data_IF_952817660016
#
_entry.id   IF_952817660016
#
_cell.length_a   1.000
_cell.length_b   1.000
_cell.length_c   1.000
_cell.angle_alpha   90.00
_cell.angle_beta   90.00
_cell.angle_gamma   90.00
#
_symmetry.space_group_name_H-M   'P 1'
#
loop_
_entity.id
_entity.type
_entity.pdbx_description
1 polymer ?
#
# COMPACT_ATOMS: atom_id res chain seq x y z
N UNK A 1 8.85 -8.47 26.75
CA UNK A 1 7.55 -9.37 25.99
C UNK A 1 6.46 -9.02 26.10
N UNK A 2 5.45 -9.77 27.00
CA UNK A 2 3.87 -9.85 27.51
C UNK A 2 3.28 -8.13 27.17
N UNK A 3 4.27 -7.53 27.64
CA UNK A 3 3.64 -5.74 27.57
C UNK A 3 4.09 -5.44 25.98
N UNK A 4 5.23 -5.58 25.49
CA UNK A 4 5.25 -5.24 24.04
C UNK A 4 4.11 -6.20 23.02
N UNK A 5 4.11 -7.11 23.56
CA UNK A 5 2.92 -8.01 22.73
C UNK A 5 1.49 -7.06 22.70
N UNK A 6 1.16 -6.87 23.67
CA UNK A 6 0.08 -5.72 24.13
C UNK A 6 -0.16 -4.67 23.49
N UNK A 7 1.03 -3.54 23.73
CA UNK A 7 1.49 -2.54 23.16
C UNK A 7 1.43 -2.52 21.55
N UNK A 8 1.97 -3.76 20.75
CA UNK A 8 1.91 -4.06 19.70
C UNK A 8 0.46 -4.61 18.84
N UNK A 9 -0.63 -4.74 19.42
CA UNK A 9 -2.00 -5.08 19.28
C UNK A 9 -2.63 -4.09 19.68
N UNK A 10 -2.70 -2.93 20.53
CA UNK A 10 -3.04 -2.21 20.84
C UNK A 10 -2.71 -0.83 19.59
N UNK A 11 -1.42 -1.09 18.89
CA UNK A 11 -0.84 -0.04 18.02
C UNK A 11 -1.60 -0.60 16.30
N UNK A 12 -1.32 -1.76 16.65
CA UNK A 12 -2.10 -2.25 15.51
C UNK A 12 -3.33 -2.32 15.51
N UNK A 13 -4.26 -2.43 16.41
CA UNK A 13 -5.65 -1.34 16.01
C UNK A 13 -5.84 -0.18 15.85
N UNK A 14 -5.37 0.56 16.67
CA UNK A 14 -4.86 2.29 16.40
C UNK A 14 -4.85 2.68 14.96
N UNK A 15 -4.04 1.96 14.68
CA UNK A 15 -3.58 2.35 12.98
C UNK A 15 -4.75 1.79 12.37
N UNK A 16 -5.48 0.15 11.98
CA UNK A 16 -6.43 0.02 11.09
C UNK A 16 -7.51 1.22 11.51
N UNK A 17 -7.96 1.65 12.88
CA UNK A 17 -8.83 2.36 13.11
C UNK A 17 -8.98 3.78 12.34
N UNK A 18 -7.46 4.18 12.80
CA UNK A 18 -7.06 5.76 12.19
C UNK A 18 -7.27 5.84 10.82
N UNK A 19 -6.51 5.07 9.70
CA UNK A 19 -6.81 4.27 8.56
C UNK A 19 -7.60 4.76 7.66
N UNK A 20 -8.84 3.92 8.65
CA UNK A 20 -10.33 3.63 7.95
C UNK A 20 -11.09 4.88 8.56
N UNK A 21 -10.58 5.87 9.40
CA UNK A 21 -11.27 6.74 9.57
C UNK A 21 -11.09 7.95 8.58
N UNK A 22 -9.09 8.08 8.73
CA UNK A 22 -8.82 8.65 7.51
C UNK A 22 -9.18 8.61 5.80
N UNK A 23 -9.10 7.45 5.57
CA UNK A 23 -9.58 7.32 3.94
C UNK A 23 -11.46 7.35 4.31
N UNK A 24 -12.21 6.88 5.02
CA UNK A 24 -13.74 7.55 5.13
C UNK A 24 -13.95 9.13 5.16
N UNK A 25 -13.32 9.99 5.61
CA UNK A 25 -13.01 11.22 5.57
C UNK A 25 -12.23 12.11 4.96
N UNK A 26 -11.18 11.59 3.97
CA UNK A 26 -10.98 12.40 3.15
C UNK A 26 -11.29 12.28 1.31
N UNK A 27 -12.17 10.29 1.73
CA UNK A 27 -12.94 10.55 0.10
C UNK A 27 -14.32 11.12 0.27
N UNK A 28 -14.79 11.37 1.34
CA UNK A 28 -16.09 12.44 1.26
C UNK A 28 -15.62 13.89 1.42
N UNK A 29 -13.72 14.57 1.37
CA UNK A 29 -13.37 15.36 1.05
C UNK A 29 -13.44 15.49 -0.58
N UNK A 30 -12.50 14.43 -1.10
CA UNK A 30 -12.45 14.53 -2.60
C UNK A 30 -13.77 14.45 -3.49
N UNK A 31 -14.94 14.69 -2.80
CA UNK A 31 -16.44 14.25 -3.85
C UNK A 31 -16.61 15.51 -4.36
N UNK A 32 -15.75 16.52 -4.42
CA UNK A 32 -15.79 17.79 -5.48
C UNK A 32 -15.09 17.97 -6.43
N UNK A 33 -14.07 16.98 -6.66
CA UNK A 33 -13.23 16.91 -7.57
C UNK A 33 -14.04 16.35 -8.89
N UNK A 34 -13.77 16.96 -10.43
CA UNK A 34 -13.80 16.55 -11.60
C UNK A 34 -13.58 15.61 -12.23
N UNK A 35 -13.18 14.42 -11.40
CA UNK A 35 -11.97 12.87 -11.79
C UNK A 35 -13.10 11.95 -12.00
N UNK A 36 -12.26 11.15 -13.00
CA UNK A 36 -12.34 9.47 -12.88
C UNK A 36 -12.70 8.81 -11.17
N UNK A 37 -13.79 7.91 -11.75
CA UNK A 37 -13.66 7.01 -10.15
C UNK A 37 -12.20 6.14 -10.01
N UNK A 38 -11.25 5.49 -11.35
CA UNK A 38 -9.93 4.95 -11.30
C UNK A 38 -8.95 6.36 -10.80
N UNK A 39 -8.77 7.18 -10.76
CA UNK A 39 -8.17 8.66 -10.93
C UNK A 39 -8.45 8.90 -9.36
N UNK A 40 -9.45 9.23 -8.98
CA UNK A 40 -10.05 9.84 -7.64
C UNK A 40 -9.24 8.36 -6.78
N UNK A 41 -9.48 6.89 -7.17
CA UNK A 41 -8.74 5.64 -6.45
C UNK A 41 -7.15 6.10 -6.14
N UNK A 42 -6.35 6.17 -7.64
CA UNK A 42 -5.29 5.73 -7.80
C UNK A 42 -4.91 7.22 -7.20
N UNK A 43 -4.82 8.27 -7.00
CA UNK A 43 -4.42 9.53 -6.79
C UNK A 43 -4.62 9.93 -5.42
N UNK A 44 -6.08 10.54 -5.18
CA UNK A 44 -6.32 10.65 -4.26
C UNK A 44 -6.78 9.80 -2.77
N UNK A 45 -7.40 8.98 -2.49
CA UNK A 45 -7.76 7.83 -2.11
C UNK A 45 -6.28 7.19 -1.60
N UNK A 46 -5.42 6.79 -2.91
CA UNK A 46 -4.13 6.36 -2.60
C UNK A 46 -3.24 6.88 -1.97
N UNK A 47 -3.44 8.62 -2.03
CA UNK A 47 -2.37 9.22 -1.21
C UNK A 47 -2.73 9.33 0.53
N UNK A 48 -3.82 9.40 0.75
CA UNK A 48 -4.40 8.66 1.85
C UNK A 48 -4.34 7.41 2.73
N UNK A 49 -4.68 6.32 2.10
CA UNK A 49 -4.58 5.19 1.71
C UNK A 49 -2.70 4.79 2.40
N UNK A 50 -2.08 5.54 1.76
CA UNK A 50 -0.73 5.34 1.84
C UNK A 50 -0.26 6.09 3.59
N UNK A 51 -0.96 6.54 3.92
CA UNK A 51 -0.78 7.48 4.79
C UNK A 51 -0.18 6.59 6.47
N UNK A 52 -0.74 5.45 7.02
CA UNK A 52 -0.42 4.64 7.62
C UNK A 52 1.03 4.25 7.49
N UNK A 53 1.26 3.80 6.22
CA UNK A 53 2.55 3.15 5.81
C UNK A 53 3.91 4.06 5.95
N UNK A 54 3.56 5.44 5.65
CA UNK A 54 4.53 6.72 5.52
C UNK A 54 4.61 7.24 7.10
N UNK A 55 3.77 6.91 7.91
CA UNK A 55 4.15 7.47 8.95
C UNK A 55 4.53 6.34 10.32
N UNK A 56 5.04 5.22 9.47
CA UNK A 56 5.68 3.85 10.19
C UNK A 56 6.59 3.58 9.44
N UNK A 57 6.98 4.43 8.72
CA UNK A 57 7.96 4.20 7.74
C UNK A 57 8.85 5.60 8.15
N UNK A 58 8.27 7.03 8.40
CA UNK A 58 8.79 7.97 9.00
C UNK A 58 9.56 7.63 10.39
N UNK A 59 8.38 7.12 11.31
CA UNK A 59 8.91 6.70 12.70
C UNK A 59 10.28 5.79 12.60
N UNK A 60 10.38 4.59 11.77
CA UNK A 60 11.08 3.98 11.60
C UNK A 60 12.56 4.40 11.15
N UNK A 61 12.28 5.48 10.49
CA UNK A 61 13.85 5.89 10.00
C UNK A 61 14.35 7.06 11.20
N UNK A 62 13.18 7.86 11.54
CA UNK A 62 13.74 8.40 13.14
C UNK A 62 14.02 7.88 14.39
N UNK A 63 13.42 6.38 14.19
CA UNK A 63 13.75 5.38 15.48
C UNK A 63 15.45 4.79 15.18
N UNK A 64 15.74 5.01 14.21
CA UNK A 64 17.10 4.13 13.77
C UNK A 64 16.89 2.40 12.91
N UNK A 65 16.17 2.44 12.49
CA UNK A 65 15.43 1.28 11.92
C UNK A 65 14.76 1.36 10.59
N UNK A 66 14.93 1.90 10.27
CA UNK A 66 14.56 2.04 8.38
C UNK A 66 13.87 0.90 7.84
N UNK A 67 14.86 -0.11 8.00
CA UNK A 67 14.36 -1.82 7.62
C UNK A 67 13.22 -2.27 7.60
N UNK A 68 13.04 -1.70 8.84
CA UNK A 68 11.50 -1.92 9.61
C UNK A 68 10.46 -1.57 8.31
N UNK A 69 10.22 -0.32 8.20
CA UNK A 69 9.76 0.19 7.17
C UNK A 69 9.88 -0.27 5.75
N UNK A 70 10.78 -0.50 5.49
CA UNK A 70 10.63 -1.08 3.92
C UNK A 70 10.45 -2.26 3.80
N UNK A 71 10.28 -2.92 5.20
CA UNK A 71 9.74 -4.72 5.15
C UNK A 71 8.35 -4.44 5.04
N UNK A 72 8.04 -3.46 5.90
CA UNK A 72 6.45 -2.94 5.73
C UNK A 72 5.94 -2.94 4.48
N UNK A 73 6.89 -1.93 3.32
CA UNK A 73 6.23 -1.18 2.09
C UNK A 73 5.77 -2.41 1.40
N UNK A 74 7.21 -3.24 1.54
CA UNK A 74 7.42 -4.43 0.56
C UNK A 74 6.23 -5.64 0.73
N UNK A 75 5.52 -5.81 1.94
CA UNK A 75 4.97 -6.65 2.84
C UNK A 75 3.22 -6.21 2.38
N UNK A 76 3.67 -5.19 2.43
CA UNK A 76 2.27 -4.46 2.05
C UNK A 76 1.69 -4.24 0.64
N UNK A 77 2.75 -4.59 -0.51
CA UNK A 77 2.67 -4.16 -1.62
C UNK A 77 2.69 -5.74 -2.55
N UNK A 78 3.14 -6.31 -2.02
CA UNK A 78 2.93 -8.04 -1.94
C UNK A 78 1.52 -8.39 -1.66
N UNK A 79 1.14 -8.35 -0.60
CA UNK A 79 -0.62 -8.74 0.06
C UNK A 79 -1.74 -7.67 -0.60
N UNK A 80 -0.99 -6.44 -1.45
CA UNK A 80 -2.26 -5.55 -1.93
C UNK A 80 -2.46 -6.31 -3.37
N UNK A 81 -1.22 -6.22 -3.86
CA UNK A 81 -1.33 -7.29 -5.50
C UNK A 81 -2.01 -8.38 -5.80
N UNK A 82 -2.11 -9.06 -4.33
CA UNK A 82 -2.60 -10.41 -4.51
C UNK A 82 -3.52 -10.56 -3.45
N UNK A 83 -3.16 -10.80 -1.76
CA UNK A 83 -4.34 -11.23 -1.10
C UNK A 83 -5.89 -9.87 -0.57
N UNK A 84 -5.33 -9.27 -1.23
CA UNK A 84 -6.32 -7.76 -1.23
C UNK A 84 -7.51 -8.47 -2.32
N UNK A 85 -6.78 -8.49 -3.60
CA UNK A 85 -7.57 -8.94 -4.40
C UNK A 85 -8.54 -10.00 -4.85
N UNK A 86 -7.58 -11.23 -3.90
CA UNK A 86 -8.42 -12.54 -3.89
C UNK A 86 -9.55 -12.52 -2.28
N UNK A 87 -8.99 -11.71 -1.61
CA UNK A 87 -10.56 -11.79 -0.33
C UNK A 87 -11.70 -10.76 -0.99
N UNK A 88 -11.18 -9.86 -1.81
CA UNK A 88 -11.98 -8.47 -2.40
C UNK A 88 -13.43 -9.85 -3.20
N UNK A 89 -12.66 -10.66 -4.07
CA UNK A 89 -13.16 -11.71 -5.05
C UNK A 89 -14.48 -12.20 -4.59
N UNK A 90 -13.41 -12.77 -3.17
CA UNK A 90 -14.22 -14.02 -2.16
C UNK A 90 -15.23 -13.57 -1.43
N UNK A 91 -15.54 -12.12 -1.09
CA UNK A 91 -16.09 -12.15 -0.17
C UNK A 91 -17.28 -11.22 -1.24
N UNK A 92 -16.90 -10.52 -2.07
CA UNK A 92 -17.70 -10.09 -3.24
C UNK A 92 -18.82 -11.11 -3.71
N UNK A 93 -18.21 -12.37 -3.85
CA UNK A 93 -18.80 -13.35 -4.75
C UNK A 93 -18.95 -13.07 -6.08
N UNK A 94 -18.36 -12.16 -7.05
CA UNK A 94 -18.22 -11.89 -8.27
C UNK A 94 -16.84 -11.12 -8.74
N UNK A 95 -16.90 -11.33 -9.80
CA UNK A 95 -15.61 -10.84 -10.42
C UNK A 95 -15.47 -8.98 -10.68
N UNK A 96 -14.33 -8.62 -10.42
CA UNK A 96 -13.96 -7.35 -10.14
C UNK A 96 -13.84 -6.56 -12.47
N UNK A 97 -14.47 -5.79 -12.79
CA UNK A 97 -14.44 -5.44 -14.02
C UNK A 97 -13.04 -4.66 -14.07
N UNK A 98 -12.06 -4.12 -15.49
CA UNK A 98 -11.46 -3.53 -15.66
C UNK A 98 -11.91 -2.74 -16.36
N UNK A 99 -11.77 -1.56 -16.43
CA UNK A 99 -11.63 -0.69 -17.26
C UNK A 99 -10.77 -0.70 -18.62
N UNK A 100 -10.93 -0.48 -19.62
CA UNK A 100 -10.20 -0.88 -21.15
C UNK A 100 -8.56 0.16 -20.78
N UNK A 101 -9.27 1.61 -20.39
CA UNK A 101 -8.38 2.94 -20.25
C UNK A 101 -7.31 2.53 -19.16
N UNK A 102 -7.67 1.73 -18.33
CA UNK A 102 -6.73 1.68 -16.98
C UNK A 102 -5.83 1.08 -17.37
N UNK A 103 -5.68 -0.17 -18.20
CA UNK A 103 -5.05 -0.99 -19.13
C UNK A 103 -3.99 -0.12 -19.78
N UNK A 104 -4.83 0.83 -20.55
CA UNK A 104 -3.98 1.34 -21.69
C UNK A 104 -2.59 2.34 -21.21
N UNK A 105 -3.73 3.55 -20.21
CA UNK A 105 -2.50 4.00 -19.37
C UNK A 105 -1.79 3.93 -18.72
N UNK A 106 -2.05 2.60 -18.30
CA UNK A 106 -0.78 2.19 -17.27
C UNK A 106 -0.09 0.74 -17.41
N UNK A 107 0.54 0.73 -19.09
CA UNK A 107 1.18 -0.72 -19.01
C UNK A 107 2.61 -0.37 -19.01
N UNK A 108 3.16 0.64 -18.26
CA UNK A 108 4.60 0.73 -17.80
C UNK A 108 4.08 0.54 -16.36
N UNK A 109 3.51 0.54 -15.79
CA UNK A 109 3.20 0.12 -14.42
C UNK A 109 3.80 -0.57 -13.57
N UNK A 110 3.96 -1.77 -14.10
CA UNK A 110 4.69 -3.08 -13.37
C UNK A 110 6.51 -2.68 -13.87
N UNK A 111 6.36 -2.25 -14.83
CA UNK A 111 7.93 -1.37 -15.32
C UNK A 111 8.42 -0.16 -14.43
N UNK A 112 7.71 0.33 -13.40
CA UNK A 112 7.99 1.30 -12.23
C UNK A 112 8.99 0.89 -11.16
N UNK A 113 7.43 -0.47 -10.92
CA UNK A 113 8.43 -1.45 -9.88
C UNK A 113 9.29 -2.10 -9.73
N UNK A 114 10.14 -2.20 -11.01
CA UNK A 114 11.52 -2.45 -11.14
C UNK A 114 12.09 -1.48 -10.26
N UNK A 115 12.08 -0.09 -10.72
CA UNK A 115 13.19 0.98 -10.44
C UNK A 115 13.70 0.87 -8.42
N UNK A 116 12.56 0.70 -7.58
CA UNK A 116 13.09 0.32 -6.12
C UNK A 116 14.16 -0.75 -6.59
N UNK A 117 13.99 -2.05 -6.76
CA UNK A 117 14.65 -3.19 -6.54
C UNK A 117 16.14 -2.90 -7.25
N UNK A 118 15.83 -2.34 -8.51
CA UNK A 118 16.86 -1.99 -9.48
C UNK A 118 18.24 -0.94 -8.63
N UNK A 119 17.53 0.11 -7.74
CA UNK A 119 18.39 1.03 -6.83
C UNK A 119 18.74 0.60 -5.92
N UNK A 120 18.16 -0.55 -5.24
CA UNK A 120 18.71 -1.05 -3.98
C UNK A 120 19.26 -2.52 -4.13
N UNK A 121 19.64 -2.75 -5.27
CA UNK A 121 20.33 -4.33 -5.89
C UNK A 121 21.63 -4.03 -4.94
N UNK A 122 22.02 -3.49 -4.25
CA UNK A 122 23.35 -3.46 -3.37
C UNK A 122 23.34 -3.67 -1.82
N UNK A 123 21.79 -3.57 -1.88
CA UNK A 123 21.69 -3.67 -0.42
C UNK A 123 21.47 -2.42 0.12
N UNK A 124 21.56 -1.21 -0.11
CA UNK A 124 21.83 0.52 0.20
C UNK A 124 21.15 0.92 -0.79
N UNK A 125 20.11 2.01 0.23
CA UNK A 125 19.65 3.35 -0.48
C UNK A 125 20.02 4.56 0.64
N UNK A 126 20.93 5.18 -0.32
CA UNK A 126 20.91 6.31 0.00
C UNK A 126 19.69 7.72 -0.66
N UNK A 127 20.51 8.97 -0.23
CA UNK A 127 19.28 10.36 -0.33
C UNK A 127 19.12 10.31 -1.94
N UNK A 128 20.01 9.91 -2.50
CA UNK A 128 20.47 9.67 -4.53
C UNK A 128 18.88 8.92 -4.89
N UNK A 129 19.61 7.59 -4.45
CA UNK A 129 18.05 6.88 -4.44
C UNK A 129 16.65 7.35 -4.40
N UNK A 130 17.05 7.75 -3.23
CA UNK A 130 15.33 8.31 -2.47
C UNK A 130 15.26 9.73 -3.33
N UNK A 131 15.42 10.53 -3.51
CA UNK A 131 14.93 11.79 -4.07
C UNK A 131 14.60 10.99 -5.89
N UNK A 132 15.39 9.91 -6.43
CA UNK A 132 14.93 9.62 -7.69
C UNK A 132 13.78 8.78 -7.53
N UNK A 133 13.56 7.82 -6.82
CA UNK A 133 12.00 7.22 -5.92
C UNK A 133 11.10 8.43 -6.11
N UNK A 134 11.15 9.54 -5.37
CA UNK A 134 10.02 10.40 -5.02
C UNK A 134 9.52 11.35 -6.37
N UNK A 135 10.54 10.95 -7.17
CA UNK A 135 10.65 12.25 -8.43
C UNK A 135 10.00 11.06 -9.84
N UNK A 136 10.09 10.03 -9.64
CA UNK A 136 9.84 8.79 -10.61
C UNK A 136 8.43 8.82 -10.44
N UNK A 137 8.03 8.72 -8.97
CA UNK A 137 6.76 8.33 -8.61
C UNK A 137 5.80 9.62 -9.03
N UNK A 138 6.40 11.04 -8.35
CA UNK A 138 5.86 11.98 -8.95
C UNK A 138 5.45 12.07 -10.29
N UNK A 139 6.25 12.28 -11.04
CA UNK A 139 5.90 12.13 -12.60
C UNK A 139 5.17 11.33 -12.69
N UNK A 140 5.38 9.92 -12.42
CA UNK A 140 3.71 9.28 -13.06
C UNK A 140 2.52 9.33 -12.47
N UNK A 141 2.43 9.85 -11.11
CA UNK A 141 1.45 10.70 -10.94
C UNK A 141 0.88 11.63 -11.46
N UNK A 142 1.56 12.44 -12.31
CA UNK A 142 1.29 13.57 -13.00
C UNK A 142 0.85 13.56 -14.35
N UNK A 143 1.60 11.84 -14.60
CA UNK A 143 1.31 11.12 -16.11
C UNK A 143 -0.25 11.07 -15.96
N UNK A 144 -0.40 10.32 -15.09
CA UNK A 144 -1.53 9.37 -14.31
C UNK A 144 -2.90 10.58 -14.53
N UNK A 145 -2.41 11.28 -14.16
CA UNK A 145 -3.53 12.34 -13.83
C UNK A 145 -3.89 13.53 -15.37
N UNK A 146 -2.87 13.44 -15.83
CA UNK A 146 -3.33 14.34 -17.57
C UNK A 146 -3.71 13.27 -18.44
N UNK A 147 -3.56 12.23 -18.22
CA UNK A 147 -4.11 10.86 -19.11
C UNK A 147 -5.79 10.95 -18.51
N UNK A 148 -6.27 11.38 -18.16
CA UNK A 148 -7.56 11.29 -17.14
C UNK A 148 -8.56 12.50 -17.45
N UNK A 149 -7.71 13.67 -17.97
CA UNK A 149 -8.88 15.00 -17.63
C UNK A 149 -10.41 15.06 -18.49
N UNK A 150 -10.04 13.95 -19.65
CA UNK A 150 -11.31 14.08 -20.78
C UNK A 150 -12.19 13.20 -20.05
N UNK A 151 -12.84 12.91 -18.38
CA UNK A 151 -13.70 11.80 -18.60
C UNK A 151 -15.13 12.45 -17.81
N UNK A 152 -16.42 11.98 -18.39
CA UNK A 152 -17.57 12.22 -18.07
C UNK A 152 -17.99 12.26 -16.76
N UNK A 153 -17.98 13.67 -16.06
CA UNK A 153 -18.88 13.77 -14.54
C UNK A 153 -19.43 13.45 -14.03
N UNK A 154 -19.66 12.62 -12.77
CA UNK A 154 -20.23 12.12 -11.86
C UNK A 154 -20.90 13.30 -10.62
N UNK A 155 -22.07 13.22 -11.07
CA UNK A 155 -23.19 13.92 -10.21
C UNK A 155 -22.64 13.80 -8.63
N UNK A 156 -21.98 15.19 -8.06
CA UNK A 156 -22.27 15.50 -6.67
C UNK A 156 -22.40 14.69 -5.14
N UNK A 157 -22.29 13.97 -4.81
CA UNK A 157 -22.87 13.07 -3.39
C UNK A 157 -22.88 14.35 -2.67
N UNK A 158 -23.81 14.45 -2.07
CA UNK A 158 -24.56 15.10 -0.92
C UNK A 158 -23.38 16.20 0.17
N UNK A 159 -23.86 17.28 0.08
CA UNK A 159 -22.82 18.62 0.53
C UNK A 159 -23.02 18.02 2.19
N UNK A 160 -22.16 17.55 2.35
CA UNK A 160 -21.72 16.63 3.74
C UNK A 160 -20.38 18.13 4.58
N UNK A 161 -20.98 18.34 6.02
CA UNK A 161 -20.32 19.22 6.80
C UNK A 161 -18.67 18.74 6.72
N UNK A 162 -18.19 20.17 5.44
CA UNK A 162 -16.86 20.32 5.24
C UNK A 162 -15.93 19.94 7.04
N UNK A 163 -16.68 21.06 7.53
CA UNK A 163 -15.80 21.05 8.97
C UNK A 163 -15.82 20.24 9.67
N UNK A 164 -16.91 19.16 9.80
CA UNK A 164 -17.09 18.16 10.37
C UNK A 164 -15.77 17.12 10.16
N UNK A 165 -15.81 16.97 8.65
CA UNK A 165 -14.52 16.09 7.57
C UNK A 165 -13.09 16.24 8.14
N UNK A 166 -12.79 17.50 8.00
CA UNK A 166 -11.73 17.63 8.40
C UNK A 166 -11.14 17.53 9.84
N UNK A 167 -12.33 18.07 10.79
CA UNK A 167 -11.89 17.67 12.25
C UNK A 167 -11.69 15.79 12.51
N UNK A 168 -12.55 15.34 12.06
CA UNK A 168 -11.74 13.99 11.97
C UNK A 168 -11.02 13.46 11.33
N UNK A 169 -10.56 13.77 10.23
CA UNK A 169 -9.36 13.80 9.47
C UNK A 169 -8.50 14.09 10.28
N UNK A 170 -8.33 15.46 10.93
CA UNK A 170 -7.29 15.80 11.89
C UNK A 170 -7.02 14.72 12.65
N UNK A 171 -8.08 13.91 13.54
CA UNK A 171 -8.44 13.55 14.93
C UNK A 171 -7.98 11.96 14.22
N UNK A 172 -7.74 11.42 13.08
CA UNK A 172 -7.42 10.02 12.21
C UNK A 172 -5.78 10.17 12.06
N UNK A 173 -5.71 11.41 12.16
CA UNK A 173 -4.06 11.58 11.50
C UNK A 173 -2.78 11.90 13.25
N UNK A 174 -3.85 12.54 14.14
CA UNK A 174 -2.98 11.69 15.58
C UNK A 174 -3.48 10.34 15.70
N UNK A 175 -4.38 9.78 15.96
CA UNK A 175 -4.67 8.33 16.21
C UNK A 175 -3.21 7.36 15.07
N UNK A 176 -3.30 7.68 13.94
CA UNK A 176 -1.97 7.16 13.33
C UNK A 176 -0.80 7.57 13.99
N UNK A 177 -0.55 8.54 13.86
CA UNK A 177 0.85 9.17 14.75
C UNK A 177 1.12 8.46 15.91
N UNK A 178 -0.15 7.78 16.86
CA UNK A 178 0.48 7.42 18.01
C UNK A 178 0.64 6.42 18.26
N UNK A 179 -0.23 5.57 16.84
CA UNK A 179 0.08 3.95 16.86
C UNK A 179 1.27 3.95 16.10
N UNK A 180 1.68 4.71 14.84
CA UNK A 180 3.10 4.62 14.31
C UNK A 180 4.44 4.43 15.05
N UNK A 181 4.04 5.14 16.02
CA UNK A 181 5.38 5.47 17.30
C UNK A 181 5.44 4.18 17.97
N UNK A 182 4.42 3.71 18.57
CA UNK A 182 4.63 2.30 19.34
C UNK A 182 4.34 0.88 18.52
N UNK A 183 4.10 1.26 17.45
CA UNK A 183 3.76 -0.23 16.61
C UNK A 183 5.29 -0.63 16.14
N UNK A 184 6.27 0.85 15.63
CA UNK A 184 7.79 0.29 15.60
C UNK A 184 8.37 -0.10 17.05
N UNK A 185 8.26 0.75 17.67
CA UNK A 185 9.16 0.47 19.22
C UNK A 185 9.05 -0.89 19.57
N UNK A 186 7.14 -1.32 19.77
CA UNK A 186 7.26 -2.49 20.08
C UNK A 186 7.40 -3.89 18.94
N UNK A 187 7.34 -3.78 17.65
CA UNK A 187 8.08 -4.44 17.17
C UNK A 187 9.45 -4.59 17.10
N UNK A 188 9.93 -3.49 16.80
CA UNK A 188 11.57 -3.93 17.67
C UNK A 188 12.16 -4.65 18.69
N UNK A 189 11.45 -4.23 19.88
CA UNK A 189 12.07 -4.89 21.04
C UNK A 189 11.60 -6.73 20.57
N UNK A 190 10.34 -6.85 20.08
CA UNK A 190 9.55 -8.27 20.12
C UNK A 190 10.45 -9.32 19.23
N UNK A 191 11.22 -8.71 18.28
CA UNK A 191 11.83 -9.35 17.27
C UNK A 191 13.09 -9.35 18.04
N UNK A 192 13.79 -8.02 18.75
CA UNK A 192 15.08 -8.42 19.57
C UNK A 192 14.49 -9.14 20.78
N UNK A 193 13.63 -9.79 21.50
CA UNK A 193 13.36 -11.15 21.99
C UNK A 193 13.32 -12.25 21.58
N UNK A 194 12.79 -12.26 20.50
CA UNK A 194 12.47 -13.66 19.60
C UNK A 194 13.73 -14.07 19.09
N UNK A 195 14.94 -13.43 19.02
CA UNK A 195 16.04 -13.14 17.80
C UNK A 195 15.70 -13.56 16.42
N UNK A 196 15.18 -12.79 16.41
CA UNK A 196 14.08 -12.48 14.90
C UNK A 196 15.14 -11.19 13.84
N UNK A 197 14.84 -11.03 12.74
CA UNK A 197 14.87 -10.01 11.88
C UNK A 197 13.68 -9.00 11.88
N UNK A 198 13.82 -8.17 12.69
CA UNK A 198 12.85 -6.75 12.58
C UNK A 198 12.17 -6.59 11.31
N UNK A 199 12.69 -6.84 10.03
CA UNK A 199 12.40 -6.67 9.08
C UNK A 199 11.03 -7.80 8.60
N UNK A 200 11.07 -8.95 9.33
CA UNK A 200 10.07 -9.99 9.12
C UNK A 200 9.22 -9.19 10.03
N UNK A 201 8.95 -8.72 11.07
CA UNK A 201 7.56 -8.14 11.37
C UNK A 201 7.15 -7.06 11.03
N UNK A 202 8.00 -6.45 10.02
CA UNK A 202 7.51 -5.40 9.47
C UNK A 202 6.85 -5.93 7.91
N UNK A 203 7.27 -7.15 7.56
CA UNK A 203 6.51 -7.70 6.46
C UNK A 203 5.15 -8.41 6.53
N UNK A 204 5.25 -9.21 7.49
CA UNK A 204 3.86 -9.86 8.10
C UNK A 204 3.19 -9.57 9.29
N UNK A 205 3.60 -8.71 10.56
CA UNK A 205 2.65 -8.24 11.27
C UNK A 205 2.27 -6.78 10.94
N UNK A 206 3.10 -5.72 10.27
CA UNK A 206 3.01 -4.44 9.97
C UNK A 206 2.21 -3.87 9.28
N UNK A 207 2.81 -5.11 8.50
CA UNK A 207 2.34 -4.32 6.39
C UNK A 207 1.18 -5.66 6.24
N UNK A 208 0.42 -6.45 6.95
CA UNK A 208 -0.41 -7.01 6.58
C UNK A 208 -1.79 -6.52 7.79
N UNK A 209 -0.89 -5.62 8.79
CA UNK A 209 -1.91 -4.70 9.52
C UNK A 209 -2.28 -3.75 8.99
N UNK A 210 -1.16 -2.95 8.43
CA UNK A 210 -1.63 -1.75 7.36
C UNK A 210 -2.07 -1.79 6.06
N UNK A 211 -2.69 -3.16 5.66
CA UNK A 211 -3.19 -3.39 4.33
C UNK A 211 -5.07 -3.54 4.67
N UNK A 212 -5.46 -3.46 5.99
CA UNK A 212 -6.87 -4.02 6.30
C UNK A 212 -7.74 -3.08 5.75
N UNK A 213 -7.02 -1.71 6.20
CA UNK A 213 -7.69 -0.42 6.08
C UNK A 213 -8.19 -0.33 4.19
N UNK A 214 -7.66 -0.14 3.64
CA UNK A 214 -7.32 -0.57 2.41
C UNK A 214 -8.41 -1.61 1.40
N UNK A 215 -7.78 -2.94 2.08
CA UNK A 215 -8.95 -3.73 2.07
C UNK A 215 -10.60 -3.46 2.54
N UNK A 216 -10.58 -2.86 3.87
CA UNK A 216 -11.94 -1.90 3.89
C UNK A 216 -12.52 -1.46 3.05
N UNK A 217 -11.87 -0.30 2.33
CA UNK A 217 -12.58 0.08 1.35
C UNK A 217 -12.47 -0.20 0.21
N UNK A 218 -11.68 -0.80 -0.13
CA UNK A 218 -12.08 -1.61 -1.27
C UNK A 218 -13.22 -2.63 -1.54
N UNK A 219 -13.34 -3.42 -0.70
CA UNK A 219 -14.53 -4.18 -0.58
C UNK A 219 -15.79 -3.04 -0.40
N UNK A 220 -15.59 -2.19 0.06
CA UNK A 220 -16.94 -1.26 0.15
C UNK A 220 -17.40 -0.63 -1.24
N UNK A 221 -16.18 -0.11 -1.84
CA UNK A 221 -16.41 0.73 -3.26
C UNK A 221 -16.98 -0.76 -4.07
N UNK A 222 -15.73 -1.89 -4.38
CA UNK A 222 -16.86 -3.07 -5.10
C UNK A 222 -17.97 -3.31 -4.91
N UNK A 223 -18.96 -3.34 -3.70
CA UNK A 223 -19.80 -3.37 -3.25
C UNK A 223 -20.91 -2.31 -3.24
N UNK A 224 -20.34 -1.27 -4.09
CA UNK A 224 -21.38 -0.07 -4.49
C UNK A 224 -20.65 0.23 -6.08
N UNK A 225 -20.35 -1.25 -6.83
CA UNK A 225 -20.35 -0.87 -8.00
C UNK A 225 -19.54 -0.46 -8.75
N UNK A 226 -18.17 0.27 -7.42
CA UNK A 226 -16.94 1.20 -8.11
C UNK A 226 -15.95 0.00 -8.43
N UNK A 227 -16.02 -0.42 -9.36
CA UNK A 227 -14.74 -1.32 -9.03
C UNK A 227 -13.32 -0.50 -9.59
N UNK A 228 -13.74 0.34 -10.47
CA UNK A 228 -12.59 1.26 -11.14
C UNK A 228 -11.59 1.94 -9.89
N UNK A 229 -12.95 1.84 -8.64
CA UNK A 229 -11.96 3.20 -7.66
C UNK A 229 -11.58 2.23 -6.54
N UNK A 230 -12.00 0.82 -6.61
CA UNK A 230 -10.78 -0.39 -5.80
C UNK A 230 -9.74 -0.41 -6.26
N UNK A 231 -9.77 -0.94 -8.29
CA UNK A 231 -8.45 -0.98 -8.58
C UNK A 231 -7.60 0.25 -8.47
N UNK A 232 -8.04 1.49 -8.52
CA UNK A 232 -7.23 2.84 -8.75
C UNK A 232 -6.90 2.46 -7.45
N UNK A 233 -7.51 2.75 -6.02
CA UNK A 233 -6.47 2.64 -4.72
C UNK A 233 -5.68 1.65 -4.51
N UNK A 234 -5.98 0.46 -4.60
CA UNK A 234 -4.97 -0.60 -4.97
C UNK A 234 -3.37 -0.37 -5.68
N UNK A 235 -3.63 -0.44 -7.13
CA UNK A 235 -2.44 0.14 -7.98
C UNK A 235 -1.91 1.54 -7.38
N UNK A 236 -2.17 2.70 -6.63
CA UNK A 236 -2.29 4.08 -6.65
C UNK A 236 -1.24 3.72 -5.44
N UNK A 237 -1.88 2.77 -4.43
CA UNK A 237 -0.90 2.58 -3.01
C UNK A 237 0.32 2.35 -3.29
N UNK A 238 0.33 0.95 -4.14
CA UNK A 238 1.92 0.26 -4.27
C UNK A 238 2.67 0.82 -5.03
N UNK A 239 1.72 1.76 -6.22
CA UNK A 239 3.09 2.50 -6.30
C UNK A 239 3.42 3.59 -5.38
N UNK A 240 2.84 4.25 -5.22
CA UNK A 240 3.32 5.43 -3.73
C UNK A 240 4.22 4.83 -2.56
N UNK A 241 3.86 3.62 -2.39
CA UNK A 241 4.70 2.93 -1.26
C UNK A 241 6.06 2.95 -2.23
N UNK A 242 6.46 1.85 -2.97
CA UNK A 242 7.36 1.41 -3.89
C UNK A 242 8.14 2.60 -4.22
N UNK A 243 7.48 4.16 -4.59
CA UNK A 243 8.03 4.88 -4.98
C UNK A 243 8.18 6.29 -4.02
N UNK A 244 7.71 6.95 -3.63
CA UNK A 244 7.30 7.97 -2.78
C UNK A 244 7.74 7.58 -1.24
N UNK A 245 7.34 6.01 -0.86
CA UNK A 245 7.71 6.23 0.94
C UNK A 245 8.83 5.46 1.05
N UNK A 246 9.43 4.48 0.23
CA UNK A 246 10.75 4.19 -0.01
C UNK A 246 11.64 5.62 -0.19
N UNK A 247 11.31 6.39 -1.07
CA UNK A 247 12.04 7.39 -1.51
C UNK A 247 12.42 8.47 0.16
N UNK A 248 11.30 8.73 0.78
CA UNK A 248 11.11 9.44 1.72
C UNK A 248 12.08 8.61 2.82
N UNK A 249 11.85 7.47 3.51
CA UNK A 249 12.54 6.86 4.26
C UNK A 249 13.84 6.75 4.09
N UNK A 250 14.75 6.46 2.44
CA UNK A 250 15.47 7.07 2.01
C UNK A 250 16.46 8.56 2.52
N UNK A 251 15.42 9.38 2.26
CA UNK A 251 15.85 11.27 2.18
C UNK A 251 16.17 11.04 3.75
N UNK A 252 15.43 10.44 4.92
CA UNK A 252 15.18 10.84 6.24
C UNK A 252 16.28 9.68 6.69
N UNK A 253 16.48 8.85 6.44
CA UNK A 253 17.55 7.68 7.40
C UNK A 253 18.42 6.76 6.34
N UNK A 254 19.51 7.36 5.26
CA UNK A 254 20.33 6.40 4.91
C UNK A 254 20.77 4.98 4.89
N UNK A 255 20.18 4.05 4.42
CA UNK A 255 20.17 2.64 5.63
C UNK A 255 20.65 1.44 4.52
N UNK A 256 21.45 0.60 5.23
CA UNK A 256 21.42 -0.66 4.40
C UNK A 256 20.62 -1.49 5.03
N UNK A 257 20.45 -2.61 4.49
CA UNK A 257 19.90 -3.61 4.59
C UNK A 257 20.06 -5.13 3.78
N UNK A 258 19.57 -6.23 4.25
CA UNK A 258 20.13 -7.74 3.97
C UNK A 258 19.60 -7.67 2.03
N UNK A 259 20.14 -7.65 1.02
CA UNK A 259 19.79 -8.10 -0.07
C UNK A 259 18.22 -9.34 -0.31
N UNK A 260 18.70 -10.02 0.44
CA UNK A 260 17.38 -11.11 0.57
C UNK A 260 16.12 -10.12 0.51
N UNK A 261 15.83 -9.25 0.94
CA UNK A 261 14.65 -8.38 0.93
C UNK A 261 14.02 -7.70 -0.16
N UNK A 262 15.35 -7.80 -1.12
CA UNK A 262 14.73 -7.26 -2.62
C UNK A 262 14.88 -8.99 -3.18
N UNK A 263 16.05 -9.71 -3.06
CA UNK A 263 15.49 -10.79 -4.49
C UNK A 263 14.61 -11.43 -3.65
N UNK A 264 13.56 -11.81 -2.65
CA UNK A 264 12.65 -12.25 -2.01
C UNK A 264 11.28 -11.40 -2.27
N UNK A 265 11.11 -10.46 -1.58
CA UNK A 265 9.75 -9.25 -1.46
C UNK A 265 9.57 -8.74 -2.39
N UNK A 266 10.67 -8.18 -2.55
CA UNK A 266 11.31 -7.30 -3.88
C UNK A 266 10.41 -8.04 -5.53
N UNK A 267 11.09 -8.97 -5.52
CA UNK A 267 11.05 -10.06 -6.71
C UNK A 267 9.37 -10.13 -6.71
N UNK A 268 9.06 -11.18 -5.36
CA UNK A 268 7.65 -11.44 -5.29
C UNK A 268 7.06 -9.75 -5.88
N UNK A 269 6.86 -9.09 -5.47
CA UNK A 269 6.53 -7.97 -5.68
C UNK A 269 6.19 -7.58 -7.44
N UNK A 270 7.27 -7.52 -7.74
CA UNK A 270 7.22 -7.62 -9.72
C UNK A 270 6.50 -8.38 -10.20
N UNK A 271 6.54 -9.88 -9.27
CA UNK A 271 6.06 -10.87 -10.11
C UNK A 271 4.12 -10.49 -10.29
N UNK A 272 4.28 -10.28 -9.00
CA UNK A 272 2.95 -10.18 -8.33
C UNK A 272 1.74 -9.30 -9.45
N UNK A 273 2.79 -7.60 -9.33
CA UNK A 273 2.57 -7.09 -10.55
C UNK A 273 2.35 -7.28 -11.92
N UNK A 274 3.51 -7.98 -12.50
CA UNK A 274 2.93 -8.71 -13.70
C UNK A 274 2.41 -9.54 -14.05
N UNK A 275 1.85 -10.48 -12.82
CA UNK A 275 0.60 -11.51 -12.99
C UNK A 275 -0.41 -10.87 -12.72
N UNK A 276 -0.64 -9.98 -11.97
CA UNK A 276 -1.95 -9.03 -11.91
C UNK A 276 -2.56 -8.55 -13.20
N UNK A 277 -1.64 -7.91 -13.61
CA UNK A 277 -1.52 -6.87 -15.13
C UNK A 277 -2.10 -7.97 -16.14
N UNK A 278 -1.31 -8.73 -16.14
CA UNK A 278 -1.90 -10.18 -16.99
C UNK A 278 -3.32 -10.65 -17.19
N UNK A 279 -3.54 -10.49 -15.62
CA UNK A 279 -5.17 -11.30 -15.36
C UNK A 279 -6.22 -9.93 -15.46
N UNK A 280 -5.72 -9.00 -15.42
CA UNK A 280 -6.76 -7.33 -15.60
C UNK A 280 -6.95 -7.41 -17.08
N UNK A 281 -6.05 -7.61 -17.74
CA UNK A 281 -5.87 -7.79 -19.40
C UNK A 281 -6.58 -8.87 -20.28
N UNK A 282 -6.36 -10.01 -19.46
CA UNK A 282 -7.14 -11.11 -20.08
C UNK A 282 -8.64 -10.77 -19.89
N UNK A 283 -9.60 -11.01 -20.74
CA UNK A 283 -11.15 -10.85 -20.90
C UNK A 283 -11.64 -9.06 -19.93
N UNK A 284 -10.43 -8.54 -19.33
CA UNK A 284 -11.08 -7.40 -18.86
C UNK A 284 -11.67 -7.44 -17.20
N UNK A 285 -11.69 -8.57 -16.77
CA UNK A 285 -12.28 -8.75 -15.61
C UNK A 285 -11.14 -9.93 -14.77
N UNK A 286 -10.86 -9.44 -13.50
CA UNK A 286 -10.17 -10.32 -12.62
C UNK A 286 -11.40 -11.27 -11.76
N UNK A 287 -10.82 -12.83 -12.65
CA UNK A 287 -12.22 -13.63 -12.49
C UNK A 287 -11.94 -14.49 -10.92
N UNK A 288 -12.76 -15.20 -10.59
CA UNK A 288 -12.34 -16.27 -9.31
C UNK A 288 -11.75 -17.08 -9.31
N UNK A 289 -11.15 -17.54 -10.49
CA UNK A 289 -10.08 -18.23 -10.80
C UNK A 289 -8.51 -17.37 -10.90
N UNK A 290 -8.51 -16.17 -11.51
CA UNK A 290 -7.40 -15.49 -10.87
C UNK A 290 -7.17 -15.26 -9.90
N UNK A 291 -8.24 -14.04 -9.06
CA UNK A 291 -7.96 -14.62 -7.61
C UNK A 291 -7.84 -15.86 -6.73
N UNK A 292 -7.96 -16.56 -7.03
CA UNK A 292 -7.35 -18.14 -6.53
C UNK A 292 -5.85 -17.84 -6.46
N UNK A 293 -5.73 -18.01 -7.91
CA UNK A 293 -4.12 -18.34 -8.52
C UNK A 293 -3.39 -16.76 -7.91
N UNK A 294 -3.84 -15.87 -7.49
CA UNK A 294 -2.79 -14.63 -6.78
C UNK A 294 -2.99 -15.14 -5.15
N UNK A 295 -4.23 -16.02 -4.68
CA UNK A 295 -4.05 -16.17 -2.84
C UNK A 295 -3.13 -17.15 -2.72
N UNK A 296 -2.94 -18.73 -3.91
CA UNK A 296 -1.89 -19.26 -3.71
C UNK A 296 -0.47 -18.89 -4.31
N UNK A 297 -0.55 -17.63 -4.90
CA UNK A 297 0.93 -16.61 -5.20
C UNK A 297 1.21 -16.19 -3.69
N UNK A 298 0.44 -15.58 -3.20
CA UNK A 298 0.17 -14.90 -1.93
C UNK A 298 1.09 -15.80 -0.52
N UNK A 299 0.64 -17.22 -0.80
CA UNK A 299 0.12 -17.92 0.16
C UNK A 299 2.12 -18.68 0.03
N UNK A 300 2.52 -19.03 -1.31
CA UNK A 300 3.88 -18.79 -1.56
C UNK A 300 4.75 -18.42 -1.42
N UNK A 301 4.51 -16.95 -1.57
CA UNK A 301 5.46 -15.63 -0.85
C UNK A 301 5.88 -16.15 0.38
N UNK A 302 4.44 -16.17 1.26
CA UNK A 302 4.80 -16.44 3.09
C UNK A 302 5.68 -17.79 3.17
N UNK A 303 5.54 -18.84 2.42
CA UNK A 303 6.15 -20.27 2.76
C UNK A 303 7.53 -19.59 2.29
N UNK A 304 8.16 -18.98 1.28
CA UNK A 304 9.87 -19.16 1.03
C UNK A 304 9.99 -17.68 1.47
N UNK A 305 9.23 -16.67 1.41
CA UNK A 305 10.25 -15.36 2.64
C UNK A 305 9.89 -16.06 4.48
N UNK A 306 9.44 -17.17 4.96
CA UNK A 306 9.67 -17.74 5.95
C UNK A 306 10.88 -18.81 5.99
N UNK A 307 10.85 -19.29 4.97
CA UNK A 307 12.22 -20.22 4.45
C UNK A 307 13.41 -19.78 4.61
N UNK A 308 13.22 -18.50 4.00
CA UNK A 308 14.73 -17.90 3.65
C UNK A 308 15.61 -17.05 4.73
N UNK A 309 14.48 -16.50 5.52
CA UNK A 309 14.70 -15.61 7.17
C UNK A 309 14.63 -16.09 8.58
N UNK A 310 14.44 -17.54 8.09
CA UNK A 310 14.39 -18.49 9.47
C UNK A 310 15.29 -19.68 9.11
#
# INVERSE_FOLDING_TARGET
MLNDLFILSISIFLIIKGATMATKYSAQLAENYRLSKYIIGFIIVAVISILPETLISINSAIEGVPEVGLGTLFGSNVADLTLVFAIIIAISGRSISIDSKILKNNIIYPLLLIIPIALGIDGHYSRIEGISLILTGIVFYIMAFKNSVDEEVLEPIKKENRKKNILFLISSMFILLLGSHFIVTSSTDIANYLGINPIFIGIFIIGLGTVIPELIFSLKSVKKDNDSLAVGDILGTVLADATIVVGILSLINPFDFPKKIIYVSGLFMIIASFLLFYFMKSGKTLSKKESFMLLLFWALFIIIEFSINY
#
